data_IF_186159269009
#
_entry.id   IF_186159269009
#
_cell.length_a   1.000
_cell.length_b   1.000
_cell.length_c   1.000
_cell.angle_alpha   90.00
_cell.angle_beta   90.00
_cell.angle_gamma   90.00
#
_symmetry.space_group_name_H-M   'P 1'
#
loop_
_entity.id
_entity.type
_entity.pdbx_description
1 polymer ?
#
# COMPACT_ATOMS: atom_id res chain seq x y z
N UNK A 1 -28.01 -35.94 -11.10
CA UNK A 1 -27.15 -35.03 -11.96
C UNK A 1 -28.03 -33.52 -11.43
N UNK A 2 -29.38 -33.57 -11.16
CA UNK A 2 -30.18 -32.84 -11.19
C UNK A 2 -29.89 -31.70 -9.58
N UNK A 3 -29.81 -32.95 -8.40
CA UNK A 3 -29.31 -32.85 -7.29
C UNK A 3 -27.79 -32.06 -6.98
N UNK A 4 -27.14 -32.51 -8.06
CA UNK A 4 -25.77 -31.91 -8.29
C UNK A 4 -25.20 -30.44 -8.75
N UNK A 5 -26.58 -30.34 -10.04
CA UNK A 5 -26.68 -28.97 -10.39
C UNK A 5 -27.17 -27.88 -9.61
N UNK A 6 -28.16 -28.25 -8.51
CA UNK A 6 -28.54 -27.66 -7.69
C UNK A 6 -27.81 -26.84 -6.74
N UNK A 7 -27.12 -28.54 -6.26
CA UNK A 7 -25.95 -27.80 -5.21
C UNK A 7 -24.63 -27.13 -5.78
N UNK A 8 -24.78 -26.91 -7.14
CA UNK A 8 -23.56 -25.97 -7.71
C UNK A 8 -24.77 -24.26 -8.21
N UNK A 9 -25.61 -24.40 -8.22
CA UNK A 9 -27.04 -22.89 -8.14
C UNK A 9 -26.88 -22.60 -6.85
N UNK A 10 -26.47 -23.34 -5.68
CA UNK A 10 -26.77 -22.67 -4.09
C UNK A 10 -25.44 -21.94 -3.84
N UNK A 11 -23.82 -22.66 -4.45
CA UNK A 11 -23.01 -21.76 -4.13
C UNK A 11 -22.84 -20.64 -4.59
N UNK A 12 -23.45 -19.89 -3.29
CA UNK A 12 -23.61 -18.15 -3.14
C UNK A 12 -22.06 -17.58 -3.77
N UNK A 13 -23.02 -17.12 -4.95
CA UNK A 13 -21.23 -16.16 -5.38
C UNK A 13 -20.35 -15.69 -4.53
N UNK A 14 -19.08 -16.09 -4.06
CA UNK A 14 -18.07 -15.61 -3.59
C UNK A 14 -18.06 -14.32 -4.10
N UNK A 15 -18.64 -13.39 -3.97
CA UNK A 15 -17.95 -11.92 -4.21
C UNK A 15 -16.82 -11.77 -3.69
N UNK A 16 -15.75 -12.10 -5.15
CA UNK A 16 -14.18 -11.42 -4.75
C UNK A 16 -14.18 -10.04 -4.00
N UNK A 17 -13.41 -9.85 -3.49
CA UNK A 17 -13.15 -8.24 -2.89
C UNK A 17 -13.11 -7.95 -3.73
N UNK A 18 -13.31 -6.61 -4.45
CA UNK A 18 -13.58 -5.84 -5.69
C UNK A 18 -11.65 -5.12 -5.16
N UNK A 19 -11.34 -5.66 -4.29
CA UNK A 19 -9.87 -4.92 -3.73
C UNK A 19 -9.11 -5.77 -4.44
N UNK A 20 -9.21 -7.04 -4.07
CA UNK A 20 -8.32 -8.18 -4.27
C UNK A 20 -8.17 -8.22 -6.04
N UNK A 21 -9.35 -8.23 -6.87
CA UNK A 21 -9.30 -8.18 -8.36
C UNK A 21 -8.45 -6.68 -8.52
N UNK A 22 -8.77 -5.49 -7.59
CA UNK A 22 -7.91 -4.33 -8.29
C UNK A 22 -6.17 -4.82 -7.83
N UNK A 23 -6.15 -5.35 -6.79
CA UNK A 23 -4.66 -5.61 -6.95
C UNK A 23 -3.86 -6.94 -7.60
N UNK A 24 -4.60 -7.43 -8.66
CA UNK A 24 -4.29 -9.11 -9.47
C UNK A 24 -4.38 -7.72 -10.91
N UNK A 25 -5.07 -6.69 -11.12
CA UNK A 25 -4.82 -6.11 -12.17
C UNK A 25 -4.36 -5.40 -12.28
N UNK A 26 -3.77 -4.70 -11.36
CA UNK A 26 -2.84 -3.14 -11.10
C UNK A 26 -1.01 -4.13 -10.98
N UNK A 27 -1.34 -5.40 -10.44
CA UNK A 27 0.08 -6.13 -10.87
C UNK A 27 0.03 -6.22 -12.70
N UNK A 28 -0.93 -7.00 -13.21
CA UNK A 28 -0.76 -7.34 -14.24
C UNK A 28 0.07 -6.06 -15.27
N UNK A 29 -0.58 -4.90 -15.26
CA UNK A 29 -0.59 -3.45 -15.88
C UNK A 29 0.70 -3.14 -15.31
N UNK A 30 1.83 -3.15 -13.92
CA UNK A 30 2.49 -3.18 -13.68
C UNK A 30 3.77 -3.71 -14.48
N UNK A 31 3.54 -5.38 -14.53
CA UNK A 31 4.21 -6.21 -14.99
C UNK A 31 4.66 -5.73 -16.59
N UNK A 32 3.13 -5.56 -17.08
CA UNK A 32 3.57 -5.12 -18.89
C UNK A 32 4.26 -4.03 -18.86
N UNK A 33 3.95 -2.77 -18.59
CA UNK A 33 4.09 -1.48 -18.63
C UNK A 33 5.77 -1.36 -18.22
N UNK A 34 6.30 -1.54 -16.57
CA UNK A 34 7.79 -2.25 -16.54
C UNK A 34 8.57 -3.05 -17.35
N UNK A 35 8.33 -4.74 -17.77
CA UNK A 35 8.48 -4.97 -19.04
C UNK A 35 8.86 -3.94 -20.00
N UNK A 36 7.59 -3.73 -20.91
CA UNK A 36 8.08 -2.89 -21.62
C UNK A 36 9.00 -1.53 -22.05
N UNK A 37 9.22 -1.32 -21.37
CA UNK A 37 10.09 -0.26 -20.40
C UNK A 37 11.28 -1.03 -20.62
N UNK A 38 12.11 -1.53 -20.35
CA UNK A 38 12.84 -2.40 -19.90
C UNK A 38 13.51 -3.26 -20.88
N UNK A 39 12.48 -3.80 -21.96
CA UNK A 39 12.86 -4.52 -23.64
C UNK A 39 13.13 -3.36 -24.55
N UNK A 40 12.20 -2.00 -24.43
CA UNK A 40 12.18 -1.45 -25.53
C UNK A 40 13.33 -0.01 -25.10
N UNK A 41 13.98 0.41 -23.77
CA UNK A 41 14.29 1.69 -23.48
C UNK A 41 15.44 1.17 -22.66
N UNK A 42 15.56 0.56 -21.54
CA UNK A 42 16.35 0.09 -20.33
C UNK A 42 17.27 -0.34 -21.02
N UNK A 43 17.46 -1.84 -21.60
CA UNK A 43 18.55 -2.74 -22.36
C UNK A 43 18.76 -2.57 -23.10
N UNK A 44 18.27 -1.61 -24.58
CA UNK A 44 18.99 -1.20 -25.53
C UNK A 44 20.49 -0.22 -25.53
N UNK A 45 19.64 0.85 -24.59
CA UNK A 45 20.62 1.98 -24.04
C UNK A 45 21.85 1.56 -22.91
N UNK A 46 20.84 0.48 -22.29
CA UNK A 46 22.47 0.02 -21.81
C UNK A 46 23.42 -0.74 -22.64
N UNK A 47 23.00 -1.47 -23.47
CA UNK A 47 23.84 -2.13 -24.15
C UNK A 47 24.83 -1.55 -25.30
N UNK A 48 24.34 -0.38 -25.86
CA UNK A 48 25.14 0.63 -26.32
C UNK A 48 25.98 1.01 -25.58
N UNK A 49 25.91 1.90 -24.03
CA UNK A 49 26.84 2.17 -23.15
C UNK A 49 28.12 1.01 -23.20
N UNK A 50 27.52 -0.16 -23.06
CA UNK A 50 28.34 -1.30 -22.50
C UNK A 50 29.53 -1.36 -24.24
N UNK A 51 28.88 -1.39 -24.73
CA UNK A 51 29.37 -1.62 -26.28
C UNK A 51 30.72 -0.70 -26.47
N UNK A 52 30.29 1.11 -26.04
CA UNK A 52 30.93 2.01 -26.24
C UNK A 52 32.59 2.23 -25.52
N UNK A 53 31.79 1.94 -23.80
CA UNK A 53 32.59 1.78 -22.99
C UNK A 53 34.21 0.69 -23.06
N UNK A 54 33.04 -0.76 -24.01
CA UNK A 54 34.03 -1.53 -24.11
C UNK A 54 35.16 -1.33 -25.24
N UNK A 55 35.06 -0.32 -26.57
CA UNK A 55 35.54 0.19 -27.73
C UNK A 55 36.80 1.18 -26.56
N UNK A 56 36.16 1.50 -26.06
CA UNK A 56 37.29 2.97 -25.11
C UNK A 56 38.31 2.37 -24.72
N UNK A 57 37.60 1.15 -23.65
CA UNK A 57 38.56 0.57 -23.11
C UNK A 57 39.66 -0.57 -23.62
N UNK A 58 39.57 -0.55 -24.83
CA UNK A 58 40.11 -1.57 -26.00
C UNK A 58 41.68 -0.28 -26.56
N UNK A 59 40.83 0.87 -26.69
CA UNK A 59 41.66 1.95 -27.13
C UNK A 59 43.20 2.43 -26.11
N UNK A 60 42.42 2.90 -24.74
CA UNK A 60 42.71 3.67 -23.68
C UNK A 60 43.54 2.06 -22.56
N UNK A 61 44.34 1.72 -22.33
CA UNK A 61 44.52 0.59 -21.09
C UNK A 61 44.04 1.37 -20.08
N UNK A 62 44.15 2.85 -19.94
CA UNK A 62 43.47 3.38 -18.09
C UNK A 62 42.36 3.90 -18.11
N UNK A 63 41.55 3.72 -19.20
CA UNK A 63 40.26 4.16 -19.20
C UNK A 63 39.49 3.63 -18.08
N UNK A 64 38.71 4.74 -16.98
CA UNK A 64 37.96 4.27 -16.22
C UNK A 64 36.21 4.11 -16.26
N UNK A 65 35.93 3.05 -16.73
CA UNK A 65 34.51 2.93 -16.89
C UNK A 65 33.32 3.78 -16.30
N UNK A 66 32.38 5.21 -16.90
CA UNK A 66 32.01 5.76 -16.07
C UNK A 66 30.58 4.93 -15.87
N UNK A 67 29.85 5.51 -14.72
CA UNK A 67 28.56 4.98 -14.21
C UNK A 67 27.66 5.20 -14.77
N UNK A 68 27.02 4.47 -15.89
CA UNK A 68 25.91 4.62 -16.48
C UNK A 68 24.24 4.47 -15.60
N UNK A 69 23.61 5.30 -15.68
CA UNK A 69 22.05 4.81 -14.89
C UNK A 69 21.74 3.49 -15.65
N UNK A 70 21.60 3.41 -16.83
CA UNK A 70 21.18 2.34 -17.63
C UNK A 70 21.73 1.00 -17.51
N UNK A 71 23.25 1.01 -17.30
CA UNK A 71 23.81 -0.02 -16.82
C UNK A 71 23.64 -0.33 -15.57
N UNK A 72 23.23 0.44 -14.29
CA UNK A 72 22.69 0.10 -13.19
C UNK A 72 21.83 -0.38 -12.71
N UNK A 73 20.44 -0.26 -13.53
CA UNK A 73 19.14 -0.89 -13.41
C UNK A 73 18.93 -1.84 -15.04
N UNK A 74 20.09 -2.45 -15.20
CA UNK A 74 19.55 -3.50 -16.56
C UNK A 74 19.26 -4.78 -16.51
N UNK A 75 19.30 -5.54 -15.40
CA UNK A 75 19.42 -6.65 -14.78
C UNK A 75 18.00 -6.70 -14.13
N UNK A 76 17.11 -8.26 -14.42
CA UNK A 76 15.94 -8.65 -14.03
C UNK A 76 15.96 -8.84 -12.54
N UNK A 77 16.64 -8.22 -11.82
CA UNK A 77 16.55 -8.32 -10.21
C UNK A 77 16.06 -6.49 -9.86
N UNK A 78 16.56 -5.74 -10.69
CA UNK A 78 15.72 -4.01 -10.53
C UNK A 78 14.70 -4.20 -11.16
N UNK A 79 14.38 -5.00 -12.47
CA UNK A 79 13.30 -4.83 -13.44
C UNK A 79 11.85 -5.44 -12.05
N UNK A 80 12.34 -6.33 -11.79
CA UNK A 80 11.36 -7.24 -10.56
C UNK A 80 10.89 -6.15 -9.10
N UNK A 81 12.43 -5.97 -8.95
CA UNK A 81 12.33 -4.67 -8.24
C UNK A 81 11.16 -3.21 -8.27
N UNK A 82 10.79 -2.77 -9.06
CA UNK A 82 10.23 -1.52 -9.95
C UNK A 82 9.10 -2.12 -9.98
N UNK A 83 8.67 -3.31 -10.58
CA UNK A 83 7.27 -3.55 -10.83
C UNK A 83 6.73 -3.87 -9.47
N UNK A 84 7.91 -4.35 -8.32
CA UNK A 84 6.75 -4.25 -6.88
C UNK A 84 7.05 -3.12 -6.28
N UNK A 85 7.55 -2.46 -6.54
CA UNK A 85 7.39 -0.88 -6.75
C UNK A 85 6.49 -0.41 -6.93
N UNK A 86 5.94 -0.23 -8.37
CA UNK A 86 4.81 0.17 -9.47
C UNK A 86 3.12 -0.77 -8.86
N UNK A 87 3.81 -2.18 -8.44
CA UNK A 87 2.28 -2.45 -7.49
C UNK A 87 1.84 -2.09 -6.01
N UNK A 88 2.76 -2.01 -5.42
CA UNK A 88 2.98 -1.19 -3.79
C UNK A 88 2.36 0.20 -4.46
N UNK A 89 2.36 0.93 -5.02
CA UNK A 89 2.38 2.27 -5.36
C UNK A 89 0.69 2.26 -5.89
N UNK A 90 0.21 1.75 -6.98
CA UNK A 90 -1.34 1.53 -7.09
C UNK A 90 -1.91 1.01 -5.85
N UNK A 91 -1.31 0.40 -5.09
CA UNK A 91 -1.88 -0.45 -3.78
C UNK A 91 -2.22 0.74 -3.01
N UNK A 92 -1.53 1.29 -2.69
CA UNK A 92 -1.65 2.73 -1.75
C UNK A 92 -1.91 3.99 -2.24
N UNK A 93 -1.82 3.95 -3.71
CA UNK A 93 -2.99 5.25 -4.21
C UNK A 93 -4.03 4.73 -4.01
N UNK A 94 -4.97 3.74 -4.26
CA UNK A 94 -6.34 2.79 -4.28
C UNK A 94 -6.76 3.42 -2.36
N UNK A 95 -5.51 3.11 -1.40
CA UNK A 95 -6.07 3.14 -0.28
C UNK A 95 -6.12 4.68 0.38
N UNK A 96 -4.84 5.65 -0.29
CA UNK A 96 -5.26 6.50 -0.08
C UNK A 96 -6.45 7.51 -0.62
N UNK A 97 -6.93 7.01 -1.69
CA UNK A 97 -8.04 8.03 -2.21
C UNK A 97 -9.24 7.84 -1.76
N UNK A 98 -9.34 6.16 -0.89
CA UNK A 98 -10.70 5.77 -0.55
C UNK A 98 -10.31 6.46 1.29
N UNK A 99 -9.54 6.50 2.16
CA UNK A 99 -9.25 7.43 3.17
C UNK A 99 -9.55 8.77 2.82
N UNK A 100 -8.92 9.59 1.96
CA UNK A 100 -9.24 10.71 1.48
C UNK A 100 -10.70 11.26 1.42
N UNK A 101 -11.54 10.31 1.20
CA UNK A 101 -12.65 10.10 0.74
C UNK A 101 -13.60 10.38 2.19
N UNK A 102 -13.28 9.25 3.49
CA UNK A 102 -13.96 9.32 4.44
C UNK A 102 -13.39 10.78 5.20
N UNK A 103 -12.35 10.88 4.84
CA UNK A 103 -11.90 12.17 5.50
C UNK A 103 -12.84 13.12 5.60
N UNK A 104 -13.16 13.58 3.98
CA UNK A 104 -14.11 14.63 3.92
C UNK A 104 -14.96 14.79 4.58
N UNK A 105 -16.07 13.73 5.31
CA UNK A 105 -17.21 13.52 6.30
C UNK A 105 -16.66 14.13 7.29
N UNK A 106 -15.57 13.93 8.16
CA UNK A 106 -15.23 14.94 9.22
C UNK A 106 -15.55 16.45 9.23
N UNK A 107 -15.20 16.98 7.79
CA UNK A 107 -15.63 18.48 7.68
C UNK A 107 -17.09 18.73 7.20
N UNK A 108 -17.91 17.64 7.03
CA UNK A 108 -19.83 17.78 7.10
C UNK A 108 -20.10 17.69 8.24
N UNK A 109 -20.80 18.66 8.98
CA UNK A 109 -21.71 18.96 10.22
C UNK A 109 -22.98 17.30 10.02
N UNK A 110 -22.91 16.32 10.46
CA UNK A 110 -23.69 15.28 10.04
C UNK A 110 -24.48 14.90 11.10
N UNK A 111 -24.47 15.77 12.59
CA UNK A 111 -25.27 16.08 13.41
C UNK A 111 -25.45 17.23 13.72
N UNK A 112 -26.07 18.47 13.30
CA UNK A 112 -26.02 19.64 13.85
C UNK A 112 -26.85 19.68 14.68
N UNK A 113 -26.47 19.54 16.12
CA UNK A 113 -26.34 20.21 17.21
C UNK A 113 -26.56 21.56 17.93
N UNK A 114 -27.82 22.41 17.77
CA UNK A 114 -27.43 23.49 18.33
C UNK A 114 -27.02 23.88 19.87
N UNK A 115 -26.23 25.15 19.90
CA UNK A 115 -25.86 25.03 21.11
C UNK A 115 -26.65 25.13 22.13
N UNK A 116 -26.23 24.48 23.35
CA UNK A 116 -27.15 24.20 24.43
C UNK A 116 -28.38 23.25 24.43
N UNK A 117 -28.84 22.48 23.24
CA UNK A 117 -29.28 21.70 22.84
C UNK A 117 -28.56 20.27 23.97
N UNK A 118 -29.92 19.56 24.14
CA UNK A 118 -29.14 18.28 25.01
C UNK A 118 -29.77 17.12 24.09
N UNK A 119 -29.43 15.64 23.51
CA UNK A 119 -30.47 14.45 23.13
C UNK A 119 -30.33 13.85 23.74
N UNK A 120 -31.89 13.87 24.10
CA UNK A 120 -32.37 12.68 24.84
C UNK A 120 -32.28 11.42 23.95
N UNK A 121 -32.90 10.34 24.82
CA UNK A 121 -33.28 8.43 23.84
C UNK A 121 -34.05 9.06 22.80
N UNK A 122 -34.84 9.85 22.92
CA UNK A 122 -36.23 10.13 22.03
C UNK A 122 -35.52 10.54 20.52
N UNK A 123 -34.72 11.33 21.00
CA UNK A 123 -34.34 12.27 19.48
C UNK A 123 -33.67 11.38 18.51
N UNK A 124 -32.73 10.55 19.13
CA UNK A 124 -31.68 9.67 18.51
C UNK A 124 -32.39 9.42 17.37
N UNK A 125 -33.45 9.19 17.01
CA UNK A 125 -33.98 8.24 15.76
C UNK A 125 -34.15 9.79 15.21
N UNK A 126 -33.72 11.24 14.80
CA UNK A 126 -34.44 12.14 14.09
C UNK A 126 -32.42 12.30 13.78
N UNK A 127 -31.83 12.23 14.73
CA UNK A 127 -30.10 12.84 14.21
C UNK A 127 -29.83 11.11 13.43
N UNK A 128 -30.43 10.08 13.95
CA UNK A 128 -29.94 8.87 12.80
C UNK A 128 -30.29 8.79 11.67
N UNK A 129 -31.52 9.62 11.59
CA UNK A 129 -32.42 9.70 10.00
C UNK A 129 -31.33 10.32 8.98
N UNK A 130 -30.62 11.55 10.13
CA UNK A 130 -29.60 12.35 8.81
C UNK A 130 -28.33 11.64 8.68
N UNK A 131 -27.46 11.09 9.33
CA UNK A 131 -26.70 9.87 9.25
C UNK A 131 -26.86 8.93 8.02
N UNK A 132 -28.51 8.19 8.02
CA UNK A 132 -28.57 7.10 7.31
C UNK A 132 -29.50 7.84 5.87
N UNK A 133 -29.71 9.21 5.76
CA UNK A 133 -29.83 9.80 4.68
C UNK A 133 -28.50 9.87 3.26
N UNK A 134 -27.40 9.24 4.01
CA UNK A 134 -26.41 9.13 3.16
C UNK A 134 -26.15 8.20 2.23
N UNK A 135 -25.96 8.12 1.24
CA UNK A 135 -25.96 7.31 0.15
C UNK A 135 -24.96 5.69 1.30
N UNK A 136 -25.36 4.91 0.91
CA UNK A 136 -25.00 3.34 1.40
C UNK A 136 -23.54 3.03 0.93
N UNK A 137 -22.88 3.51 0.56
CA UNK A 137 -21.35 3.02 0.30
C UNK A 137 -20.93 4.44 1.64
N UNK A 138 -21.07 5.32 1.54
CA UNK A 138 -21.04 6.73 2.88
C UNK A 138 -21.35 6.17 4.30
N UNK A 139 -22.17 5.27 4.16
CA UNK A 139 -22.72 5.00 5.26
C UNK A 139 -21.62 3.75 6.15
N UNK A 140 -21.10 2.76 5.11
CA UNK A 140 -19.93 2.11 5.72
C UNK A 140 -18.89 2.64 6.26
N UNK A 141 -18.16 4.06 6.00
CA UNK A 141 -17.47 4.71 6.87
C UNK A 141 -17.44 4.42 7.85
N UNK A 142 -16.28 4.77 8.69
CA UNK A 142 -16.35 4.85 9.93
C UNK A 142 -17.02 6.15 10.66
N UNK A 143 -17.47 7.12 10.43
CA UNK A 143 -17.48 8.33 11.17
C UNK A 143 -18.83 8.03 11.20
N UNK A 144 -19.86 7.53 10.01
CA UNK A 144 -21.30 7.66 9.85
C UNK A 144 -21.83 6.07 10.53
N UNK A 145 -20.86 5.15 10.37
CA UNK A 145 -20.72 3.76 11.32
C UNK A 145 -20.85 4.25 13.02
N UNK A 146 -19.72 4.76 13.53
CA UNK A 146 -19.47 4.80 14.92
C UNK A 146 -20.65 6.15 14.87
N UNK A 147 -21.23 7.05 14.42
CA UNK A 147 -22.21 7.65 15.06
C UNK A 147 -23.53 6.64 14.97
N UNK A 148 -24.18 6.30 14.20
CA UNK A 148 -25.07 5.10 13.67
C UNK A 148 -25.16 4.58 15.30
N UNK A 149 -24.02 3.81 15.67
CA UNK A 149 -24.19 2.74 17.02
C UNK A 149 -24.31 3.82 17.95
N UNK A 150 -23.44 4.44 18.19
CA UNK A 150 -23.82 5.85 19.82
C UNK A 150 -24.62 6.10 19.83
N UNK A 151 -25.38 6.74 18.81
CA UNK A 151 -26.98 6.98 18.64
C UNK A 151 -27.93 5.81 18.78
N UNK A 152 -27.90 4.41 17.94
CA UNK A 152 -28.55 3.01 18.76
C UNK A 152 -28.39 2.61 19.73
N UNK A 153 -26.62 2.37 20.26
CA UNK A 153 -26.29 2.64 22.13
C UNK A 153 -27.57 3.01 23.01
N UNK A 154 -27.51 4.37 22.59
CA UNK A 154 -28.04 5.24 23.81
C UNK A 154 -29.24 5.48 23.59
N UNK A 155 -30.07 5.09 22.34
CA UNK A 155 -31.64 4.83 22.52
C UNK A 155 -31.74 3.34 23.36
N UNK A 156 -30.91 2.58 23.57
CA UNK A 156 -31.65 1.35 24.42
C UNK A 156 -31.29 1.16 25.38
N UNK A 157 -29.91 2.02 25.75
CA UNK A 157 -28.73 1.49 27.05
C UNK A 157 -29.38 3.12 28.13
N UNK A 158 -29.58 3.87 27.48
CA UNK A 158 -29.88 5.32 28.27
C UNK A 158 -28.65 5.64 29.38
N UNK A 159 -27.44 5.03 28.68
CA UNK A 159 -25.93 5.22 29.77
C UNK A 159 -24.81 5.63 28.76
N UNK A 160 -24.52 7.25 28.73
CA UNK A 160 -23.61 7.71 28.65
C UNK A 160 -22.35 7.06 28.70
N UNK A 161 -21.86 6.29 29.46
CA UNK A 161 -20.57 5.62 29.62
C UNK A 161 -20.70 4.31 28.59
N UNK A 162 -21.70 3.28 28.22
CA UNK A 162 -21.62 2.53 27.22
C UNK A 162 -21.25 3.16 26.04
N UNK A 163 -21.65 4.58 25.83
CA UNK A 163 -22.07 5.11 24.70
C UNK A 163 -20.75 5.07 24.12
N UNK A 164 -19.67 5.75 25.42
CA UNK A 164 -18.54 5.98 24.92
C UNK A 164 -18.02 4.49 24.57
N UNK A 165 -17.33 3.86 25.55
CA UNK A 165 -16.73 2.55 25.63
C UNK A 165 -17.55 1.70 23.96
N UNK A 166 -18.53 1.86 23.31
CA UNK A 166 -18.93 1.29 21.96
C UNK A 166 -18.26 1.74 21.28
N UNK A 167 -17.95 3.52 21.21
CA UNK A 167 -17.40 3.82 19.81
C UNK A 167 -16.16 4.09 19.97
N UNK A 168 -15.76 4.12 20.91
CA UNK A 168 -14.25 3.47 21.40
C UNK A 168 -13.47 2.39 20.68
N UNK A 169 -14.81 1.04 21.39
CA UNK A 169 -14.33 0.25 20.80
C UNK A 169 -14.21 -0.20 18.68
N UNK A 170 -15.53 0.48 18.22
CA UNK A 170 -15.77 1.07 17.01
C UNK A 170 -14.51 1.03 16.10
N UNK A 171 -14.00 2.08 17.46
CA UNK A 171 -12.87 3.02 16.38
C UNK A 171 -11.16 2.22 16.46
N UNK A 172 -11.31 1.62 17.67
CA UNK A 172 -10.23 0.56 17.81
C UNK A 172 -10.02 -0.65 17.10
N UNK A 173 -10.99 -1.04 16.66
CA UNK A 173 -11.52 -2.46 15.49
C UNK A 173 -10.93 -1.88 14.51
N UNK A 174 -11.64 -0.11 14.10
CA UNK A 174 -11.26 0.20 12.90
C UNK A 174 -9.81 -0.01 12.39
N UNK A 175 -8.88 0.58 13.57
CA UNK A 175 -7.39 1.22 14.00
C UNK A 175 -7.10 -0.67 13.27
N UNK A 176 -7.28 -1.42 14.05
CA UNK A 176 -6.84 -2.54 13.37
C UNK A 176 -6.91 -3.22 12.34
N UNK A 177 -7.83 -3.37 11.54
CA UNK A 177 -8.22 -3.42 10.16
C UNK A 177 -7.77 -2.54 9.27
N UNK A 178 -7.54 -1.20 9.35
CA UNK A 178 -6.70 -0.17 8.68
C UNK A 178 -5.17 -1.08 8.70
N UNK A 179 -5.02 -1.25 9.80
CA UNK A 179 -3.43 -1.53 10.43
C UNK A 179 -3.35 -2.66 9.56
N UNK A 180 -4.18 -3.73 9.45
CA UNK A 180 -4.31 -4.99 8.78
C UNK A 180 -4.15 -4.99 7.40
N UNK A 181 -4.59 -4.04 6.82
CA UNK A 181 -4.97 -3.60 5.19
C UNK A 181 -3.41 -3.19 4.78
N UNK A 182 -2.37 -2.72 5.49
CA UNK A 182 -1.14 -2.66 5.29
C UNK A 182 0.03 -3.83 5.12
N UNK A 183 -0.93 -4.74 5.60
CA UNK A 183 0.09 -5.90 5.77
C UNK A 183 0.79 -6.51 4.06
N UNK A 184 -0.11 -6.82 3.02
CA UNK A 184 0.29 -6.76 1.60
C UNK A 184 1.56 -5.87 1.04
N UNK A 185 1.16 -4.31 1.89
CA UNK A 185 2.44 -3.43 1.22
C UNK A 185 3.78 -3.65 1.83
N UNK A 186 3.48 -3.82 3.41
CA UNK A 186 4.69 -3.96 4.37
C UNK A 186 5.45 -5.31 3.76
N UNK A 187 5.04 -6.77 2.99
CA UNK A 187 5.24 -7.69 2.94
C UNK A 187 5.95 -7.14 1.40
N UNK A 188 5.75 -6.44 0.24
CA UNK A 188 6.53 -6.20 -1.05
C UNK A 188 7.30 -5.38 -0.24
N UNK A 189 7.29 -4.32 0.59
CA UNK A 189 8.59 -3.52 1.15
C UNK A 189 9.53 -4.29 1.73
N UNK A 190 9.10 -5.18 2.30
CA UNK A 190 10.63 -6.75 2.09
C UNK A 190 10.65 -7.29 1.39
N UNK A 191 10.10 -7.83 0.31
CA UNK A 191 10.83 -8.34 -0.70
C UNK A 191 11.85 -7.84 -1.55
N UNK A 192 11.43 -6.63 -1.56
CA UNK A 192 12.61 -5.77 -2.62
C UNK A 192 13.84 -6.01 -2.45
N UNK A 193 14.22 -5.99 -0.98
CA UNK A 193 15.69 -6.06 -0.40
C UNK A 193 16.07 -7.64 -0.64
N UNK A 194 14.93 -8.13 -0.60
CA UNK A 194 15.23 -9.58 -0.79
C UNK A 194 15.63 -9.87 -2.19
N UNK A 195 15.25 -9.60 -3.14
CA UNK A 195 15.29 -9.91 -4.71
C UNK A 195 16.88 -9.23 -4.62
N UNK A 196 16.81 -7.50 -4.47
CA UNK A 196 18.42 -7.44 -4.32
C UNK A 196 19.52 -7.76 -3.80
N UNK A 197 18.96 -8.86 -2.75
CA UNK A 197 20.47 -9.35 -1.81
C UNK A 197 20.28 -10.71 -2.94
N UNK A 198 19.48 -11.77 -3.72
CA UNK A 198 19.68 -12.39 -4.31
C UNK A 198 19.98 -12.09 -5.66
N UNK A 199 20.15 -11.00 -6.44
CA UNK A 199 20.83 -10.43 -7.28
C UNK A 199 22.44 -10.07 -6.73
N UNK A 200 22.94 -10.02 -5.33
CA UNK A 200 24.37 -10.05 -4.82
C UNK A 200 25.05 -11.33 -5.21
N UNK A 201 24.25 -12.62 -4.13
CA UNK A 201 24.61 -13.62 -4.96
C UNK A 201 24.52 -14.36 -5.85
N UNK A 202 23.78 -13.94 -6.64
CA UNK A 202 23.92 -14.30 -8.21
C UNK A 202 25.47 -13.65 -8.46
N UNK A 203 25.30 -12.45 -8.76
CA UNK A 203 26.54 -11.57 -9.18
C UNK A 203 28.20 -12.14 -8.47
N UNK A 204 28.00 -12.90 -7.43
CA UNK A 204 29.18 -12.91 -6.57
C UNK A 204 29.35 -14.46 -7.24
N UNK A 205 28.57 -15.27 -7.59
CA UNK A 205 28.64 -16.54 -7.67
C UNK A 205 29.30 -16.55 -9.59
N UNK A 206 28.30 -15.69 -10.05
CA UNK A 206 28.99 -15.78 -11.32
C UNK A 206 30.47 -14.99 -11.56
N UNK A 207 30.83 -14.29 -10.29
CA UNK A 207 32.35 -13.83 -10.15
C UNK A 207 33.27 -14.78 -9.75
N UNK A 208 32.95 -15.79 -9.23
CA UNK A 208 33.51 -16.95 -8.45
C UNK A 208 33.78 -18.02 -9.55
N UNK A 209 32.64 -17.72 -10.43
CA UNK A 209 32.82 -18.98 -11.90
C UNK A 209 33.90 -18.44 -12.70
N UNK A 210 33.86 -17.22 -12.57
CA UNK A 210 35.25 -16.36 -13.56
C UNK A 210 36.48 -16.51 -13.18
N UNK A 211 36.85 -17.07 -11.66
CA UNK A 211 38.34 -16.69 -10.75
C UNK A 211 39.73 -17.23 -11.67
N UNK A 212 39.09 -18.32 -12.55
CA UNK A 212 40.67 -19.32 -13.40
C UNK A 212 40.84 -18.24 -14.35
N UNK A 213 40.02 -17.36 -15.14
CA UNK A 213 40.44 -16.22 -16.03
C UNK A 213 40.95 -15.06 -15.26
N UNK A 214 40.14 -14.66 -13.78
CA UNK A 214 41.06 -13.61 -13.38
C UNK A 214 42.71 -13.90 -12.95
N UNK A 215 43.09 -15.07 -12.55
CA UNK A 215 44.57 -15.92 -12.39
C UNK A 215 45.13 -15.38 -14.01
N UNK A 216 44.62 -15.71 -14.62
CA UNK A 216 45.27 -15.41 -16.33
C UNK A 216 45.68 -13.81 -16.88
N UNK A 217 44.96 -13.14 -15.84
CA UNK A 217 45.29 -11.81 -15.69
C UNK A 217 43.55 -10.97 -16.40
N UNK A 218 42.10 -12.01 -16.67
CA UNK A 218 41.51 -11.08 -17.37
C UNK A 218 40.63 -11.43 -16.20
N UNK A 219 40.45 -10.14 -15.59
CA UNK A 219 39.81 -9.46 -14.45
C UNK A 219 38.15 -8.97 -15.30
N UNK A 220 38.04 -8.61 -16.30
CA UNK A 220 37.03 -8.17 -16.87
C UNK A 220 35.81 -8.82 -16.48
N UNK A 221 35.52 -9.87 -16.57
CA UNK A 221 34.16 -10.66 -16.32
C UNK A 221 33.97 -10.99 -14.98
N UNK A 222 35.02 -10.85 -13.87
CA UNK A 222 34.99 -10.96 -12.18
C UNK A 222 34.18 -9.20 -12.20
N UNK A 223 34.89 -8.42 -12.56
CA UNK A 223 34.18 -7.15 -11.93
C UNK A 223 32.66 -6.61 -12.65
N UNK A 224 32.30 -6.85 -13.69
CA UNK A 224 31.40 -7.03 -14.13
C UNK A 224 30.17 -7.94 -13.43
N UNK A 225 30.58 -8.66 -13.37
CA UNK A 225 29.35 -9.89 -12.33
C UNK A 225 29.56 -9.09 -10.91
N UNK A 226 30.82 -8.64 -9.73
CA UNK A 226 30.66 -7.98 -9.26
C UNK A 226 30.28 -6.59 -8.76
N UNK A 227 29.57 -5.99 -10.07
CA UNK A 227 28.90 -4.78 -10.39
C UNK A 227 27.85 -4.91 -10.46
N UNK A 228 27.02 -6.47 -11.03
CA UNK A 228 25.61 -7.08 -10.97
C UNK A 228 24.94 -6.78 -9.43
N UNK A 229 26.03 -7.57 -8.61
CA UNK A 229 25.57 -7.68 -7.37
C UNK A 229 25.40 -6.40 -6.61
N UNK A 230 26.76 -5.38 -6.59
CA UNK A 230 25.95 -4.32 -6.01
C UNK A 230 24.85 -3.63 -6.94
N UNK A 231 24.75 -3.04 -7.88
CA UNK A 231 23.64 -2.54 -8.10
C UNK A 231 22.71 -3.04 -7.94
N UNK A 232 22.08 -4.10 -8.11
CA UNK A 232 21.00 -5.09 -7.37
C UNK A 232 20.61 -4.64 -5.95
N UNK A 233 21.06 -5.01 -5.36
CA UNK A 233 20.97 -4.80 -3.64
C UNK A 233 21.32 -2.58 -3.82
N UNK A 234 21.56 -1.87 -4.42
CA UNK A 234 21.87 -0.49 -3.92
C UNK A 234 20.64 -0.56 -4.97
N UNK A 235 19.73 -0.66 -5.58
CA UNK A 235 18.30 -0.07 -6.25
C UNK A 235 17.42 -0.76 -5.44
N UNK A 236 17.44 -1.77 -5.07
CA UNK A 236 16.68 -2.37 -4.38
C UNK A 236 16.59 -1.45 -2.93
N UNK A 237 17.42 -1.41 -1.84
CA UNK A 237 17.43 -0.66 -0.93
C UNK A 237 16.74 0.73 -1.15
N UNK A 238 17.41 1.32 -1.93
CA UNK A 238 16.79 3.14 -2.97
C UNK A 238 15.19 2.60 -2.51
N UNK A 239 14.63 1.73 -3.33
CA UNK A 239 13.25 1.94 -4.29
C UNK A 239 12.41 1.64 -2.52
N UNK A 240 13.06 0.00 -1.43
CA UNK A 240 12.77 0.14 0.10
C UNK A 240 12.30 1.59 0.95
N UNK A 241 13.67 2.19 0.74
CA UNK A 241 13.23 3.31 1.74
C UNK A 241 12.12 3.82 1.53
N UNK A 242 11.98 4.64 0.46
CA UNK A 242 10.82 5.29 -0.33
C UNK A 242 9.68 4.45 -0.31
N UNK A 243 9.39 3.15 -0.41
CA UNK A 243 8.48 2.55 -0.29
C UNK A 243 8.12 3.03 1.57
N UNK A 244 9.28 2.57 1.76
CA UNK A 244 8.89 2.46 3.50
C UNK A 244 8.21 4.08 4.12
N UNK A 245 8.61 4.99 3.69
CA UNK A 245 8.56 6.24 3.87
C UNK A 245 7.38 6.17 3.50
N UNK A 246 6.88 6.10 2.29
CA UNK A 246 5.38 5.88 2.04
C UNK A 246 4.37 5.28 2.68
N UNK A 247 4.54 4.39 3.17
CA UNK A 247 3.79 3.12 3.91
C UNK A 247 3.22 4.20 5.00
N UNK A 248 4.28 4.44 5.93
CA UNK A 248 4.71 5.42 6.80
C UNK A 248 3.38 6.73 7.03
N UNK A 249 3.86 7.37 5.86
CA UNK A 249 2.78 8.78 5.63
C UNK A 249 1.08 7.97 5.18
N UNK A 250 1.01 7.09 4.89
CA UNK A 250 0.31 5.99 4.65
C UNK A 250 -1.16 5.53 6.16
N UNK A 251 -0.06 5.09 6.83
CA UNK A 251 -0.15 4.68 8.27
C UNK A 251 -0.97 5.88 9.23
N UNK A 252 0.22 7.16 9.35
CA UNK A 252 -0.30 8.47 9.76
C UNK A 252 -1.60 8.97 9.50
N UNK A 253 -1.94 9.34 8.01
CA UNK A 253 -3.14 9.20 7.39
C UNK A 253 -4.16 8.78 8.43
N UNK A 254 -3.96 7.10 8.16
CA UNK A 254 -5.47 6.12 8.71
C UNK A 254 -5.39 6.31 10.47
N UNK A 255 -4.46 6.72 11.24
CA UNK A 255 -4.50 6.95 12.73
C UNK A 255 -5.20 8.52 12.94
N UNK A 256 -4.87 9.20 12.01
CA UNK A 256 -5.70 10.21 12.47
C UNK A 256 -6.94 10.57 12.32
N UNK A 257 -7.23 9.78 10.85
CA UNK A 257 -8.80 9.54 10.54
C UNK A 257 -9.60 8.80 11.82
N UNK A 258 -9.09 8.28 12.11
CA UNK A 258 -9.50 7.26 13.39
C UNK A 258 -9.86 8.10 14.62
N UNK A 259 -8.73 8.79 15.37
CA UNK A 259 -8.60 9.57 16.18
C UNK A 259 -9.96 10.94 16.05
N UNK A 260 -9.83 11.80 14.84
CA UNK A 260 -10.32 12.40 14.26
C UNK A 260 -12.28 12.08 14.20
N UNK A 261 -12.23 10.90 13.80
CA UNK A 261 -13.38 10.31 13.94
C UNK A 261 -14.71 10.13 15.35
N UNK A 262 -13.25 9.91 16.56
CA UNK A 262 -13.64 9.35 17.73
C UNK A 262 -14.04 10.75 18.51
N UNK A 263 -13.16 11.90 18.24
CA UNK A 263 -13.00 12.77 19.12
C UNK A 263 -14.70 13.90 18.41
N UNK A 264 -14.84 13.14 17.18
CA UNK A 264 -16.36 14.01 16.12
C UNK A 264 -17.46 13.86 17.42
N UNK A 265 -17.13 12.63 17.10
CA UNK A 265 -18.13 11.75 18.07
C UNK A 265 -18.51 11.76 19.32
N UNK A 266 -16.91 12.23 20.25
CA UNK A 266 -17.07 12.63 21.42
C UNK A 266 -17.83 14.21 21.86
N UNK A 267 -17.42 15.03 20.63
CA UNK A 267 -17.97 16.84 20.61
C UNK A 267 -18.67 16.61 20.36
N UNK A 268 -19.66 16.39 19.24
CA UNK A 268 -20.90 16.41 18.36
C UNK A 268 -21.92 15.72 18.96
N UNK A 269 -21.77 14.08 19.59
CA UNK A 269 -22.86 13.53 20.04
C UNK A 269 -22.19 13.09 21.54
N UNK A 270 -21.05 12.89 22.10
CA UNK A 270 -21.48 11.79 23.39
C UNK A 270 -21.43 13.05 24.50
N UNK A 271 -20.64 14.22 23.94
CA UNK A 271 -21.43 15.57 25.56
C UNK A 271 -22.31 16.34 25.78
N UNK A 272 -23.21 16.23 24.21
CA UNK A 272 -24.11 16.55 24.37
C UNK A 272 -26.07 15.19 24.73
N UNK A 273 -25.33 13.95 25.15
CA UNK A 273 -25.84 13.40 25.48
C UNK A 273 -26.88 13.64 26.92
N UNK A 274 -28.35 13.49 27.69
CA UNK A 274 -28.24 13.48 28.51
C UNK A 274 -29.29 12.44 28.63
N UNK A 275 -28.79 11.38 29.80
CA UNK A 275 -29.60 10.81 30.02
C UNK A 275 -30.53 11.09 31.88
N UNK A 276 -31.89 10.78 31.57
CA UNK A 276 -32.78 11.00 32.92
C UNK A 276 -32.31 10.79 33.95
#
# INVERSE_FOLDING_TARGET
LNELLAGLSQMKKKNIPVEFVYQLFALIIAIIIVHAFYVSVVRPNAAEVITEQNMLAEQDPDYVRERSVWVLIKDFEQEACFILMFWALAIMGYKATRLSAERKLLDVDLIPVPEGMRILPEDTREFARQVQALPEDRQQMLLPRALLSALRRFSSTRNIQDVSSSTHTICESEAERLESELAMIRYISWAIPSIGFIGTVRGIGEALAQADKAVQGDIAGVTMSLGVAFNSTFIALLISIFLMFLVHQLQLMQERLVYDSETYCDDKVIRHLKAD
#
